data_IF_013714675290
#
_entry.id   IF_013714675290
#
_cell.length_a   1.000
_cell.length_b   1.000
_cell.length_c   1.000
_cell.angle_alpha   90.00
_cell.angle_beta   90.00
_cell.angle_gamma   90.00
#
_symmetry.space_group_name_H-M   'P 1'
#
loop_
_entity.id
_entity.type
_entity.pdbx_description
1 polymer ?
#
# COMPACT_ATOMS: atom_id res chain seq x y z
N UNK A 1 -2.05 -20.48 -7.21
CA UNK A 1 -1.95 -19.77 -8.30
C UNK A 1 -1.36 -17.99 -7.63
N UNK A 2 -1.24 -17.28 -6.86
CA UNK A 2 -0.69 -15.89 -6.00
C UNK A 2 0.53 -15.76 -6.82
N UNK A 3 1.33 -16.64 -6.48
CA UNK A 3 3.17 -16.74 -7.33
C UNK A 3 2.92 -16.27 -8.75
N UNK A 4 1.61 -16.85 -9.18
CA UNK A 4 1.87 -16.93 -10.67
C UNK A 4 1.30 -15.54 -11.42
N UNK A 5 0.91 -14.80 -10.66
CA UNK A 5 0.42 -13.69 -11.03
C UNK A 5 1.28 -12.76 -10.90
N UNK A 6 1.90 -12.78 -9.92
CA UNK A 6 3.45 -12.26 -9.30
C UNK A 6 4.75 -12.39 -10.44
N UNK A 7 4.96 -14.01 -10.56
CA UNK A 7 5.85 -13.88 -12.18
C UNK A 7 5.18 -13.25 -13.47
N UNK A 8 4.75 -12.92 -13.38
CA UNK A 8 3.64 -12.19 -14.86
C UNK A 8 3.92 -10.94 -14.57
N UNK A 9 3.48 -10.25 -13.46
CA UNK A 9 3.76 -9.01 -13.49
C UNK A 9 5.24 -8.54 -13.46
N UNK A 10 6.16 -9.15 -13.15
CA UNK A 10 7.52 -9.21 -13.14
C UNK A 10 7.89 -8.93 -15.03
N UNK A 11 7.55 -9.55 -15.56
CA UNK A 11 7.22 -9.82 -17.03
C UNK A 11 7.21 -8.33 -17.98
N UNK A 12 6.61 -7.40 -17.27
CA UNK A 12 6.24 -6.01 -17.82
C UNK A 12 7.31 -5.51 -17.47
N UNK A 13 7.93 -5.01 -19.10
CA UNK A 13 9.31 -3.94 -18.86
C UNK A 13 9.36 -2.64 -18.14
N UNK A 14 8.01 -1.89 -18.32
CA UNK A 14 7.32 -1.09 -17.69
C UNK A 14 5.68 -0.90 -17.22
N UNK A 15 5.67 -1.47 -16.10
CA UNK A 15 4.06 -1.44 -15.66
C UNK A 15 2.99 0.25 -15.72
N UNK A 16 2.70 0.31 -16.24
CA UNK A 16 1.75 1.50 -15.81
C UNK A 16 1.09 1.44 -14.59
N UNK A 17 0.25 2.62 -14.28
CA UNK A 17 -0.04 3.04 -13.50
C UNK A 17 -1.39 1.63 -12.96
N UNK A 18 -2.26 1.45 -13.95
CA UNK A 18 -3.20 0.08 -13.74
C UNK A 18 -2.45 -1.03 -13.38
N UNK A 19 -1.77 -1.33 -13.79
CA UNK A 19 -1.06 -2.18 -13.84
C UNK A 19 -0.45 -2.18 -12.22
N UNK A 20 -0.06 -1.06 -11.80
CA UNK A 20 0.54 -0.98 -10.87
C UNK A 20 -0.22 -1.06 -9.21
N UNK A 21 -1.78 -0.22 -9.59
CA UNK A 21 -2.80 -0.49 -8.79
C UNK A 21 -3.12 -1.98 -8.72
N UNK A 22 -3.59 -2.29 -9.94
CA UNK A 22 -4.03 -3.75 -9.93
C UNK A 22 -2.65 -4.88 -8.74
N UNK A 23 -1.65 -4.94 -9.11
CA UNK A 23 -0.87 -5.50 -8.02
C UNK A 23 -0.36 -5.18 -6.58
N UNK A 24 -0.48 -3.93 -6.07
CA UNK A 24 -0.88 -3.35 -4.85
C UNK A 24 -1.93 -3.82 -4.31
N UNK A 25 -3.05 -3.63 -5.29
CA UNK A 25 -4.18 -4.54 -4.29
C UNK A 25 -4.26 -5.79 -4.02
N UNK A 26 -3.74 -6.50 -5.04
CA UNK A 26 -3.68 -8.01 -5.17
C UNK A 26 -2.52 -8.23 -3.94
N UNK A 27 -1.72 -7.90 -3.41
CA UNK A 27 -0.86 -7.55 -2.53
C UNK A 27 -1.62 -7.36 -1.27
N UNK A 28 -2.26 -6.70 -1.36
CA UNK A 28 -3.10 -6.04 -0.33
C UNK A 28 -4.19 -7.37 -0.09
N UNK A 29 -4.59 -7.93 -0.68
CA UNK A 29 -5.70 -9.37 -0.36
C UNK A 29 -5.19 -10.12 0.15
N UNK A 30 -3.44 -10.80 -0.28
CA UNK A 30 -3.01 -11.90 0.28
C UNK A 30 -2.57 -11.86 1.57
N UNK A 31 -2.31 -10.41 1.93
CA UNK A 31 -1.80 -10.43 3.58
C UNK A 31 -0.50 -11.00 4.00
N UNK A 32 0.26 -11.40 3.19
CA UNK A 32 1.37 -12.44 3.51
C UNK A 32 2.67 -11.59 3.70
N UNK A 33 3.70 -11.67 4.40
CA UNK A 33 4.75 -10.84 4.57
C UNK A 33 6.08 -11.25 3.15
N UNK A 34 5.76 -11.99 2.42
CA UNK A 34 5.94 -12.29 0.96
C UNK A 34 5.70 -11.60 0.18
N UNK A 35 4.06 -10.98 0.13
CA UNK A 35 3.30 -10.26 -0.63
C UNK A 35 3.88 -8.48 0.11
N UNK A 36 4.35 -8.38 0.72
CA UNK A 36 4.42 -6.71 1.34
C UNK A 36 5.50 -6.94 0.97
N UNK A 37 7.17 -7.50 1.21
CA UNK A 37 7.88 -7.28 1.10
C UNK A 37 8.29 -6.88 -0.51
N UNK A 38 7.81 -7.36 -1.13
CA UNK A 38 7.16 -7.60 -2.64
C UNK A 38 7.04 -6.01 -3.21
N UNK A 39 5.69 -5.89 -2.45
CA UNK A 39 4.96 -4.73 -2.81
C UNK A 39 6.08 -3.20 -2.21
N UNK A 40 6.85 -3.54 -1.20
CA UNK A 40 7.55 -2.38 -0.95
C UNK A 40 8.59 -2.60 -1.89
N UNK A 41 9.39 -3.59 -2.47
CA UNK A 41 10.76 -3.62 -3.77
C UNK A 41 10.11 -2.81 -4.68
N UNK A 42 8.58 -3.23 -5.36
CA UNK A 42 8.38 -2.63 -5.96
C UNK A 42 8.24 -1.32 -6.01
N UNK A 43 7.44 -0.48 -4.88
CA UNK A 43 7.16 0.75 -4.68
C UNK A 43 8.56 1.91 -4.06
N UNK A 44 9.75 1.12 -4.32
CA UNK A 44 11.17 1.94 -4.10
C UNK A 44 11.95 2.12 -5.37
N UNK A 45 11.28 1.71 -5.79
CA UNK A 45 11.50 1.38 -7.14
C UNK A 45 10.79 2.80 -8.41
N UNK A 46 9.47 2.78 -7.90
CA UNK A 46 8.89 3.91 -8.32
C UNK A 46 9.31 5.60 -8.50
N UNK A 47 9.66 5.68 -9.42
CA UNK A 47 10.23 7.12 -9.64
C UNK A 47 9.29 8.19 -9.17
N UNK A 48 7.90 8.35 -10.16
CA UNK A 48 6.79 9.42 -9.93
C UNK A 48 5.69 8.16 -9.53
N UNK A 49 4.60 8.81 -8.44
CA UNK A 49 3.64 8.37 -8.04
C UNK A 49 2.64 9.44 -7.74
N UNK A 50 1.45 8.68 -8.27
CA UNK A 50 0.33 9.61 -8.32
C UNK A 50 -0.57 9.26 -6.90
N UNK A 51 -1.58 10.30 -6.23
CA UNK A 51 -1.89 10.19 -5.04
C UNK A 51 -2.62 9.00 -5.34
N UNK A 52 -3.51 8.57 -6.35
CA UNK A 52 -4.25 7.12 -6.64
C UNK A 52 -3.35 5.76 -6.06
N UNK A 53 -2.12 6.10 -7.00
CA UNK A 53 -1.33 4.83 -6.36
C UNK A 53 -0.90 4.90 -5.13
N UNK A 54 -0.22 5.87 -4.51
CA UNK A 54 -0.35 6.21 -2.98
C UNK A 54 -1.14 5.72 -2.09
N UNK A 55 -2.85 5.89 -2.63
CA UNK A 55 -3.75 4.64 -1.91
C UNK A 55 -3.71 3.55 -1.97
N UNK A 56 -3.66 3.21 -3.23
CA UNK A 56 -3.39 1.64 -3.16
C UNK A 56 -2.11 1.07 -2.50
N UNK A 57 -1.29 1.91 -2.06
CA UNK A 57 0.07 1.41 -1.40
C UNK A 57 -0.37 1.26 0.13
N UNK A 58 -1.01 2.46 0.59
CA UNK A 58 -1.17 3.15 1.42
C UNK A 58 -2.70 1.78 2.28
N UNK A 59 -3.60 1.45 1.54
CA UNK A 59 -4.32 0.45 1.73
C UNK A 59 -3.47 -1.23 1.63
N UNK A 60 -2.74 -1.37 1.06
CA UNK A 60 -1.85 -2.60 1.26
C UNK A 60 -1.02 -2.66 2.60
N UNK A 61 -0.29 -1.51 2.97
CA UNK A 61 0.36 -1.32 4.16
C UNK A 61 -0.32 -1.72 5.19
N UNK A 62 -2.00 -1.40 5.22
CA UNK A 62 -2.93 -1.14 6.15
C UNK A 62 -3.74 -2.99 6.63
N UNK A 63 -3.93 -3.31 5.41
CA UNK A 63 -3.81 -4.62 5.15
C UNK A 63 -3.09 -5.95 5.60
N UNK A 64 -2.03 -5.78 5.21
CA UNK A 64 -0.52 -6.45 5.78
C UNK A 64 -0.02 -5.84 7.02
N UNK A 65 -1.09 -5.15 7.97
CA UNK A 65 -0.84 -5.00 8.86
C UNK A 65 0.61 -4.42 9.28
N UNK A 66 1.04 -3.52 8.36
CA UNK A 66 2.40 -2.20 8.28
C UNK A 66 2.22 -1.18 8.88
N UNK A 67 1.85 -1.04 10.38
CA UNK A 67 1.63 0.41 10.75
C UNK A 67 2.46 1.48 10.65
N UNK A 68 4.15 1.04 10.94
CA UNK A 68 4.86 1.76 10.39
C UNK A 68 4.99 2.42 9.38
N UNK A 69 5.27 1.73 7.56
CA UNK A 69 5.21 2.14 6.73
C UNK A 69 3.73 2.97 6.57
N UNK A 70 2.33 2.18 6.62
CA UNK A 70 1.34 3.16 6.85
C UNK A 70 1.28 4.86 6.75
N UNK A 71 1.83 4.67 8.79
CA UNK A 71 2.25 6.38 8.97
C UNK A 71 3.31 7.06 8.49
N UNK A 72 4.40 6.59 7.39
CA UNK A 72 5.28 7.40 6.65
C UNK A 72 5.20 7.37 5.47
N UNK A 73 3.92 7.06 5.03
CA UNK A 73 3.32 7.14 3.68
C UNK A 73 2.85 7.77 3.80
N UNK A 74 1.87 7.86 4.43
CA UNK A 74 0.18 8.82 4.71
C UNK A 74 1.14 10.25 5.07
N UNK A 75 2.14 10.42 5.61
CA UNK A 75 3.17 11.65 5.76
C UNK A 75 3.46 12.47 4.64
N UNK A 76 3.50 11.86 3.68
CA UNK A 76 4.34 12.03 2.25
C UNK A 76 3.59 12.00 1.18
N UNK A 77 2.60 11.11 1.52
CA UNK A 77 0.88 11.85 0.34
C UNK A 77 -0.04 13.46 0.37
N UNK A 78 0.24 13.68 -0.19
CA UNK A 78 -1.68 14.27 -0.45
C UNK A 78 -2.88 13.53 0.34
N UNK A 79 -2.96 13.86 1.66
CA UNK A 79 -3.91 13.09 2.57
C UNK A 79 -5.27 13.99 1.83
N UNK A 80 -6.44 13.13 1.66
CA UNK A 80 -7.36 13.64 1.62
C UNK A 80 -8.63 12.71 2.79
N UNK A 81 -9.66 12.88 2.55
CA UNK A 81 -10.95 12.42 3.72
C UNK A 81 -10.99 10.89 3.45
N UNK A 82 -10.14 10.42 2.53
CA UNK A 82 -10.64 8.74 2.26
C UNK A 82 -8.73 8.08 2.78
N UNK A 83 -8.10 9.32 2.65
CA UNK A 83 -6.79 9.01 3.57
C UNK A 83 -6.97 8.97 5.22
N UNK A 84 -7.43 10.02 5.83
CA UNK A 84 -7.66 10.27 7.12
C UNK A 84 -8.28 9.23 7.81
N UNK A 85 -9.72 8.65 6.72
CA UNK A 85 -10.45 8.34 7.10
C UNK A 85 -9.54 6.24 7.43
N UNK A 86 -9.14 6.08 6.68
CA UNK A 86 -8.46 4.39 6.14
C UNK A 86 -7.46 4.68 7.21
N UNK A 87 -6.77 5.86 7.81
CA UNK A 87 -5.85 5.78 8.64
C UNK A 87 -6.14 5.82 10.19
N UNK A 88 -7.20 7.15 10.58
CA UNK A 88 -8.20 6.75 11.58
C UNK A 88 -8.82 5.34 11.68
N UNK A 89 -9.46 4.26 10.69
CA UNK A 89 -9.51 3.40 11.30
C UNK A 89 -8.45 2.13 11.32
N UNK A 90 -7.16 2.65 11.38
CA UNK A 90 -6.61 1.29 11.39
C UNK A 90 -5.59 1.95 13.20
N UNK A 91 -5.32 2.81 13.15
CA UNK A 91 -5.37 3.49 14.48
C UNK A 91 -6.02 3.01 15.81
N UNK A 92 -7.55 2.75 15.29
CA UNK A 92 -8.44 1.77 16.12
C UNK A 92 -8.23 0.94 16.30
N UNK A 93 -8.21 -0.14 15.52
CA UNK A 93 -7.75 -1.25 15.22
C UNK A 93 -5.90 -1.79 15.70
N UNK A 94 -5.50 -0.78 16.29
CA UNK A 94 -4.08 -0.65 16.77
C UNK A 94 -4.25 -0.55 18.12
N UNK A 95 -5.46 -0.12 18.92
CA UNK A 95 -5.69 0.54 19.95
C UNK A 95 -4.81 1.60 20.12
N UNK A 96 -4.36 2.65 19.07
CA UNK A 96 -3.94 3.49 19.16
C UNK A 96 -4.50 4.87 19.00
N UNK A 97 -5.52 4.97 19.73
CA UNK A 97 -7.00 5.93 19.19
C UNK A 97 -6.41 7.24 19.54
N UNK A 98 -5.58 7.49 20.23
CA UNK A 98 -5.14 9.18 20.39
C UNK A 98 -4.44 9.89 19.14
N UNK A 99 -3.50 9.13 18.19
CA UNK A 99 -3.08 9.14 17.13
C UNK A 99 -3.81 9.67 16.15
N UNK A 100 -5.83 9.23 16.51
CA UNK A 100 -6.44 9.54 15.38
C UNK A 100 -6.45 11.06 15.32
N UNK A 101 -5.98 11.83 16.65
CA UNK A 101 -5.86 13.41 16.72
C UNK A 101 -4.85 14.09 16.09
N UNK A 102 -3.80 13.25 15.67
CA UNK A 102 -2.70 14.16 15.60
C UNK A 102 -3.06 14.17 13.59
#
# INVERSE_FOLDING_TARGET
MEQRAVDLFFQIEKPNEIILNIFFNACAQLKTKNALNLAKNVFDQLVVKSNDLLYSVLNMFIKCDDLKNAEILFDRMKRDIIAYGSMMKFYNIKNQPLKTLE
#
